data_IF_450614805384
#
_entry.id   IF_450614805384
#
_cell.length_a   1.000
_cell.length_b   1.000
_cell.length_c   1.000
_cell.angle_alpha   90.00
_cell.angle_beta   90.00
_cell.angle_gamma   90.00
#
_symmetry.space_group_name_H-M   'P 1'
#
loop_
_entity.id
_entity.type
_entity.pdbx_description
1 polymer ?
#
# COMPACT_ATOMS: atom_id res chain seq x y z
N UNK A 1 -39.16 2.43 9.47
CA UNK A 1 -39.05 1.82 10.81
C UNK A 1 -39.36 0.60 10.88
N UNK A 2 -38.24 -0.44 11.01
CA UNK A 2 -38.02 -2.15 11.19
C UNK A 2 -37.07 -1.95 11.68
N UNK A 3 -36.99 -1.97 13.03
CA UNK A 3 -37.31 -2.70 13.87
C UNK A 3 -36.06 -3.81 14.12
N UNK A 4 -34.99 -4.05 14.79
CA UNK A 4 -34.16 -4.92 15.07
C UNK A 4 -34.21 -6.41 14.14
N UNK A 5 -33.10 -6.86 13.36
CA UNK A 5 -32.98 -8.05 13.43
C UNK A 5 -32.01 -8.63 14.06
N UNK A 6 -32.28 -9.02 14.94
CA UNK A 6 -31.59 -10.34 15.83
C UNK A 6 -30.09 -10.95 15.27
N UNK A 7 -29.38 -10.47 15.06
CA UNK A 7 -27.94 -11.45 14.46
C UNK A 7 -28.16 -12.67 14.61
N UNK A 8 -28.49 -13.60 14.11
CA UNK A 8 -28.40 -14.91 14.21
C UNK A 8 -26.76 -15.47 14.37
N UNK A 9 -26.38 -15.60 15.79
CA UNK A 9 -25.04 -16.11 15.89
C UNK A 9 -24.88 -17.42 15.58
N UNK A 10 -24.76 -17.76 14.43
CA UNK A 10 -23.90 -18.85 13.43
C UNK A 10 -22.86 -18.43 14.53
N UNK A 11 -22.10 -19.76 14.79
CA UNK A 11 -20.27 -19.22 15.15
C UNK A 11 -19.29 -18.47 13.75
N UNK A 12 -19.77 -17.63 13.38
CA UNK A 12 -19.21 -16.38 13.01
C UNK A 12 -17.75 -15.92 13.80
N UNK A 13 -16.49 -16.27 13.40
CA UNK A 13 -15.06 -15.35 13.87
C UNK A 13 -15.47 -14.17 13.05
N UNK A 14 -16.19 -13.56 12.67
CA UNK A 14 -16.23 -12.32 11.79
C UNK A 14 -17.28 -11.46 12.44
N UNK A 15 -17.05 -10.43 12.53
CA UNK A 15 -18.05 -9.62 13.26
C UNK A 15 -18.22 -8.08 12.31
N UNK A 16 -19.44 -7.42 11.94
CA UNK A 16 -19.01 -6.29 11.02
C UNK A 16 -19.77 -4.76 12.10
N UNK A 17 -18.76 -3.77 12.07
CA UNK A 17 -18.62 -2.88 12.81
C UNK A 17 -18.80 -2.32 12.02
N UNK A 18 -19.77 -0.46 12.01
CA UNK A 18 -20.19 0.46 11.62
C UNK A 18 -18.68 1.52 11.54
N UNK A 19 -17.70 1.96 11.30
CA UNK A 19 -17.19 2.66 12.05
C UNK A 19 -17.40 4.32 11.01
N UNK A 20 -16.52 5.61 10.81
CA UNK A 20 -16.50 6.72 10.09
C UNK A 20 -14.85 6.83 10.66
N UNK A 21 -14.53 6.81 9.54
CA UNK A 21 -12.61 7.00 9.38
C UNK A 21 -12.54 8.54 9.62
N UNK A 22 -13.83 9.71 9.44
CA UNK A 22 -13.59 11.11 10.28
C UNK A 22 -13.50 11.07 11.82
N UNK A 23 -14.24 10.37 12.55
CA UNK A 23 -14.60 10.66 13.68
C UNK A 23 -13.44 9.81 14.47
N UNK A 24 -12.89 9.82 15.59
CA UNK A 24 -11.89 9.15 16.11
C UNK A 24 -12.89 7.59 17.26
N UNK A 25 -13.44 8.94 17.78
CA UNK A 25 -14.34 7.80 18.68
C UNK A 25 -14.96 6.37 18.25
N UNK A 26 -15.70 6.66 16.62
CA UNK A 26 -16.51 5.51 16.25
C UNK A 26 -15.39 4.74 15.56
N UNK A 27 -13.93 5.15 15.59
CA UNK A 27 -12.86 4.18 15.25
C UNK A 27 -12.63 3.46 16.55
N UNK A 28 -12.63 4.05 17.24
CA UNK A 28 -11.99 3.85 18.95
C UNK A 28 -13.27 2.70 19.17
N UNK A 29 -14.08 2.89 19.12
CA UNK A 29 -15.43 1.93 19.75
C UNK A 29 -15.40 0.15 18.73
N UNK A 30 -15.21 0.66 17.30
CA UNK A 30 -14.89 -0.66 16.48
C UNK A 30 -13.43 -1.10 16.45
N UNK A 31 -12.45 -0.82 17.45
CA UNK A 31 -10.97 -1.46 17.77
C UNK A 31 -10.87 -2.24 19.32
N UNK A 32 -12.47 -1.79 19.86
CA UNK A 32 -12.44 -2.21 21.54
C UNK A 32 -12.11 -3.88 21.20
N UNK A 33 -11.29 -4.71 22.06
CA UNK A 33 -11.05 -5.77 22.36
C UNK A 33 -10.02 -5.94 21.05
N UNK A 34 -9.78 -5.65 20.16
CA UNK A 34 -8.46 -5.74 18.89
C UNK A 34 -7.65 -5.85 19.55
N UNK A 35 -6.55 -6.77 19.41
CA UNK A 35 -5.08 -6.27 19.59
C UNK A 35 -4.55 -5.90 18.53
N UNK A 36 -4.68 -6.23 17.48
CA UNK A 36 -4.16 -5.42 16.03
C UNK A 36 -5.43 -4.29 14.97
N UNK A 37 -4.94 -3.67 14.58
CA UNK A 37 -5.49 -3.45 13.27
C UNK A 37 -4.80 -3.25 12.10
N UNK A 38 -5.29 -3.77 11.32
CA UNK A 38 -4.84 -3.83 9.78
C UNK A 38 -5.49 -2.65 9.31
N UNK A 39 -5.08 -1.29 8.86
CA UNK A 39 -5.45 -0.39 7.90
C UNK A 39 -5.00 -0.41 6.45
N UNK A 40 -6.55 -1.05 5.62
CA UNK A 40 -6.31 -1.54 4.47
C UNK A 40 -7.15 -0.14 3.61
N UNK A 41 -7.68 0.09 4.32
CA UNK A 41 -9.01 1.17 3.52
C UNK A 41 -8.43 1.95 2.53
N UNK A 42 -8.22 2.51 1.28
CA UNK A 42 -7.98 2.97 0.65
C UNK A 42 -9.22 4.11 0.15
N UNK A 43 -8.88 5.09 -0.67
CA UNK A 43 -10.33 5.76 -1.15
C UNK A 43 -10.05 5.78 -2.37
N UNK A 44 -11.34 5.76 -3.09
CA UNK A 44 -11.58 6.12 -4.65
C UNK A 44 -12.53 7.51 -4.92
N UNK A 45 -12.01 8.19 -5.96
CA UNK A 45 -13.12 8.86 -6.62
C UNK A 45 -14.22 8.41 -7.04
N UNK A 46 -15.44 8.37 -7.00
CA UNK A 46 -16.50 8.20 -7.58
C UNK A 46 -16.79 8.74 -8.87
N UNK A 47 -16.20 9.57 -8.79
CA UNK A 47 -16.98 11.02 -10.37
C UNK A 47 -15.45 11.07 -11.18
N UNK A 48 -14.61 10.28 -10.75
CA UNK A 48 -13.17 10.39 -11.90
C UNK A 48 -12.93 9.09 -12.90
N UNK A 49 -12.87 9.43 -14.31
CA UNK A 49 -12.41 8.44 -14.66
C UNK A 49 -10.85 7.98 -15.09
N UNK A 50 -10.13 8.68 -14.36
CA UNK A 50 -9.02 8.94 -13.75
C UNK A 50 -8.39 8.94 -12.22
N UNK A 51 -9.48 9.56 -11.87
CA UNK A 51 -9.51 8.63 -10.36
C UNK A 51 -8.94 8.83 -9.16
N UNK A 52 -8.52 10.09 -8.94
CA UNK A 52 -7.49 10.44 -7.82
C UNK A 52 -7.05 12.30 -8.23
N UNK A 53 -7.86 12.47 -7.16
CA UNK A 53 -7.47 14.37 -6.88
C UNK A 53 -7.10 14.30 -5.58
N UNK A 54 -6.25 15.74 -5.64
CA UNK A 54 -5.46 16.11 -4.43
C UNK A 54 -6.80 16.32 -3.68
N UNK A 55 -7.69 16.55 -3.55
CA UNK A 55 -8.77 16.76 -2.68
C UNK A 55 -8.62 15.33 -1.49
N UNK A 56 -8.68 14.04 -2.65
CA UNK A 56 -8.69 12.86 -2.13
C UNK A 56 -7.45 12.32 -1.51
N UNK A 57 -6.12 12.99 -1.86
CA UNK A 57 -5.03 12.94 -1.25
C UNK A 57 -5.13 13.56 0.26
N UNK A 58 -5.60 14.34 0.69
CA UNK A 58 -5.65 15.45 1.64
C UNK A 58 -7.15 14.27 2.52
N UNK A 59 -7.84 13.66 2.19
CA UNK A 59 -8.74 13.06 2.80
C UNK A 59 -8.25 11.62 3.01
N UNK A 60 -7.34 10.91 2.40
CA UNK A 60 -6.45 9.74 2.50
C UNK A 60 -5.21 10.22 3.94
N UNK A 61 -4.61 11.38 4.08
CA UNK A 61 -4.06 11.52 4.81
C UNK A 61 -4.88 11.69 5.93
N UNK A 62 -6.27 12.64 6.45
CA UNK A 62 -6.81 12.55 7.45
C UNK A 62 -7.41 11.60 7.79
N UNK A 63 -7.24 10.51 7.29
CA UNK A 63 -8.16 8.61 7.67
C UNK A 63 -7.10 8.05 8.18
N UNK A 64 -6.07 8.64 7.98
CA UNK A 64 -4.49 7.83 7.91
C UNK A 64 -4.68 8.08 9.56
N UNK A 65 -4.15 9.66 9.77
CA UNK A 65 -3.95 9.96 10.68
C UNK A 65 -5.23 9.19 12.18
N UNK A 66 -6.03 9.83 11.80
CA UNK A 66 -7.75 9.39 12.86
C UNK A 66 -7.63 7.63 13.02
N UNK A 67 -7.18 6.93 11.89
CA UNK A 67 -6.85 5.59 12.85
C UNK A 67 -5.86 5.16 13.24
N UNK A 68 -4.55 5.92 13.46
CA UNK A 68 -3.31 5.38 13.89
C UNK A 68 -3.90 6.17 15.44
N UNK A 69 -4.45 7.38 15.44
CA UNK A 69 -4.72 8.16 16.59
C UNK A 69 -6.04 7.32 17.90
N UNK A 70 -6.91 6.93 16.59
CA UNK A 70 -8.01 5.68 17.29
C UNK A 70 -6.73 4.43 17.82
N UNK A 71 -6.05 3.59 17.11
CA UNK A 71 -5.26 2.49 17.89
C UNK A 71 -4.70 3.03 19.31
N UNK A 72 -4.22 4.46 19.46
CA UNK A 72 -3.57 5.03 20.26
C UNK A 72 -4.38 5.11 21.49
N UNK A 73 -5.36 5.36 21.42
CA UNK A 73 -6.47 5.91 22.89
C UNK A 73 -7.23 4.52 23.28
N UNK A 74 -7.11 3.62 22.01
CA UNK A 74 -8.10 2.08 22.71
C UNK A 74 -6.98 1.62 23.29
N UNK A 75 -7.71 0.76 24.19
CA UNK A 75 -6.50 0.43 25.19
C UNK A 75 -6.17 -1.02 25.09
N UNK A 76 -7.19 -2.09 24.02
CA UNK A 76 -7.11 -3.05 24.00
C UNK A 76 -5.95 -3.00 22.75
N UNK A 77 -5.25 -1.93 21.73
CA UNK A 77 -4.67 -2.23 20.57
C UNK A 77 -3.23 -2.27 20.77
N UNK A 78 -2.25 -3.05 19.83
CA UNK A 78 -0.60 -3.00 20.48
C UNK A 78 0.06 -2.72 19.02
N UNK A 79 -0.62 -3.31 18.13
CA UNK A 79 0.16 -2.76 17.09
C UNK A 79 -0.92 -2.57 15.70
N UNK A 80 -0.30 -1.65 15.21
CA UNK A 80 -1.21 -1.47 13.90
C UNK A 80 -0.27 -1.77 12.25
N UNK A 81 -1.04 -2.40 11.38
CA UNK A 81 -0.33 -2.42 10.12
C UNK A 81 -0.69 -1.67 9.13
N UNK A 82 -0.38 -1.01 8.12
CA UNK A 82 -0.75 -0.13 7.43
C UNK A 82 -0.75 -0.42 6.20
N UNK A 83 -1.31 -0.20 5.34
CA UNK A 83 -1.11 -0.81 3.59
C UNK A 83 -0.95 0.27 2.95
N UNK A 84 0.48 0.84 3.38
CA UNK A 84 1.26 1.98 1.94
C UNK A 84 1.24 1.75 0.47
N UNK A 85 2.01 1.95 -0.44
CA UNK A 85 2.77 1.46 -1.90
C UNK A 85 3.96 2.10 -1.77
N UNK A 86 4.52 0.84 -2.79
CA UNK A 86 6.11 1.15 -3.28
C UNK A 86 5.60 2.85 -4.40
N UNK A 87 4.79 3.19 -4.38
CA UNK A 87 4.58 4.70 -4.96
C UNK A 87 5.42 5.51 -3.77
N UNK A 88 4.99 5.32 -2.43
CA UNK A 88 5.97 6.10 -1.57
C UNK A 88 7.88 5.68 -1.45
N UNK A 89 8.67 5.22 -2.19
CA UNK A 89 9.73 5.05 -2.30
C UNK A 89 9.78 5.27 -3.56
N UNK A 90 9.58 5.23 -4.26
CA UNK A 90 10.38 5.16 -6.13
C UNK A 90 10.67 6.40 -6.69
N UNK A 91 9.92 7.54 -6.42
CA UNK A 91 9.60 9.01 -6.87
C UNK A 91 10.60 9.78 -7.03
N UNK A 92 11.75 9.97 -6.90
CA UNK A 92 12.96 10.33 -6.28
C UNK A 92 13.32 12.12 -7.41
N UNK A 93 14.16 12.88 -6.55
CA UNK A 93 14.33 13.83 -7.64
C UNK A 93 15.88 13.27 -8.49
N UNK A 94 15.66 12.27 -9.49
CA UNK A 94 17.09 11.19 -9.92
C UNK A 94 17.77 12.69 -10.94
N UNK A 95 17.88 13.73 -10.41
CA UNK A 95 18.90 14.63 -10.92
C UNK A 95 20.23 15.17 -9.98
N UNK A 96 20.30 14.84 -9.03
CA UNK A 96 21.33 14.46 -8.30
C UNK A 96 22.00 13.38 -8.61
N UNK A 97 23.53 13.47 -8.87
CA UNK A 97 24.61 12.51 -8.77
C UNK A 97 24.72 11.63 -7.84
N UNK A 98 24.82 10.40 -6.98
CA UNK A 98 24.81 9.17 -6.26
C UNK A 98 24.16 8.92 -5.93
N UNK A 99 22.57 8.74 -6.15
CA UNK A 99 21.70 8.10 -5.64
C UNK A 99 21.92 6.44 -5.60
N UNK A 100 21.70 5.87 -4.27
CA UNK A 100 22.31 4.43 -4.49
C UNK A 100 21.11 3.93 -5.63
N UNK A 101 21.68 2.76 -6.30
CA UNK A 101 21.02 1.92 -7.59
C UNK A 101 20.22 1.50 -6.56
N UNK A 102 20.02 0.67 -5.64
CA UNK A 102 18.99 -0.30 -5.23
C UNK A 102 17.84 0.89 -4.42
N UNK A 103 16.57 0.61 -4.42
CA UNK A 103 15.32 0.77 -4.18
C UNK A 103 15.10 0.32 -2.79
N UNK A 104 15.05 0.55 -1.75
CA UNK A 104 14.49 -0.72 -0.42
C UNK A 104 13.98 0.04 0.50
N UNK A 105 13.24 -0.60 1.56
CA UNK A 105 12.40 0.08 2.18
C UNK A 105 12.64 0.79 3.23
N UNK A 106 13.66 1.95 2.97
CA UNK A 106 14.77 2.83 3.10
C UNK A 106 14.53 4.35 2.80
N UNK A 107 14.00 3.97 1.14
CA UNK A 107 13.73 4.88 0.54
C UNK A 107 12.33 5.82 0.49
N UNK A 108 12.50 6.99 0.54
CA UNK A 108 11.06 8.15 0.41
C UNK A 108 11.11 8.60 -0.60
N UNK A 109 9.84 8.83 -1.45
CA UNK A 109 9.65 9.65 -2.45
C UNK A 109 9.62 11.33 -1.99
N UNK A 110 10.42 12.06 -3.16
CA UNK A 110 10.08 13.31 -3.12
C UNK A 110 8.69 13.97 -3.25
N UNK A 111 7.97 14.58 -2.41
CA UNK A 111 6.30 15.39 -2.62
C UNK A 111 6.46 16.49 -3.30
N UNK A 112 7.51 16.98 -3.67
CA UNK A 112 8.13 17.82 -4.93
C UNK A 112 7.74 17.46 -6.32
N UNK A 113 8.41 16.08 -6.24
CA UNK A 113 8.14 15.29 -7.51
C UNK A 113 7.07 15.02 -8.14
N UNK A 114 6.48 14.53 -6.81
CA UNK A 114 5.31 14.19 -6.81
C UNK A 114 3.79 14.77 -7.17
N UNK A 115 4.09 16.45 -6.44
CA UNK A 115 3.91 17.44 -7.07
C UNK A 115 3.27 18.24 -8.46
N UNK A 116 4.85 18.03 -8.94
CA UNK A 116 5.45 18.68 -10.22
C UNK A 116 4.31 17.57 -11.51
N UNK A 117 4.91 16.26 -11.01
CA UNK A 117 3.99 15.36 -12.31
C UNK A 117 2.82 15.15 -12.21
N UNK A 118 2.10 16.23 -11.24
CA UNK A 118 0.82 15.64 -11.24
C UNK A 118 0.36 14.24 -10.25
N UNK A 119 1.23 13.47 -9.62
CA UNK A 119 1.16 11.94 -9.07
C UNK A 119 0.53 12.32 -7.83
N UNK A 120 -0.89 12.95 -8.15
CA UNK A 120 -1.49 12.77 -6.72
C UNK A 120 -1.78 11.52 -5.67
N UNK A 121 -2.04 10.09 -6.13
CA UNK A 121 -2.01 9.45 -5.51
C UNK A 121 -0.46 9.01 -4.77
N UNK A 122 0.47 9.18 -5.82
CA UNK A 122 1.49 8.30 -4.84
C UNK A 122 1.69 9.57 -3.99
N UNK A 123 1.35 11.28 -3.76
CA UNK A 123 1.36 12.04 -2.93
C UNK A 123 0.57 12.05 -1.91
N UNK A 124 -0.56 11.65 -1.87
CA UNK A 124 -1.72 10.97 -1.01
C UNK A 124 -1.19 9.69 -0.10
N UNK A 125 -0.53 8.37 -0.62
CA UNK A 125 -0.06 7.59 -0.24
C UNK A 125 1.09 8.17 0.73
N UNK A 126 2.03 8.94 0.35
CA UNK A 126 3.25 9.41 1.15
C UNK A 126 3.08 10.01 1.88
N UNK A 127 2.14 11.18 1.98
CA UNK A 127 1.89 11.66 3.23
C UNK A 127 0.78 11.04 4.58
N UNK A 128 0.37 10.51 3.98
CA UNK A 128 -0.45 9.25 4.47
C UNK A 128 0.50 8.28 5.74
N UNK A 129 1.61 7.66 4.82
CA UNK A 129 2.39 7.05 5.21
C UNK A 129 3.14 7.86 6.66
N UNK A 130 3.74 9.30 6.07
CA UNK A 130 4.56 10.21 6.79
C UNK A 130 3.43 10.37 8.00
N UNK A 131 2.25 10.65 7.89
CA UNK A 131 1.21 11.39 9.14
C UNK A 131 0.96 9.90 9.72
N UNK A 132 0.74 8.81 9.66
CA UNK A 132 0.88 7.47 10.48
C UNK A 132 1.95 7.24 11.34
N UNK A 133 2.96 7.70 10.73
CA UNK A 133 4.69 7.44 11.32
C UNK A 133 4.53 8.46 12.84
N UNK A 134 4.33 9.88 12.16
CA UNK A 134 4.04 10.76 13.26
C UNK A 134 3.30 10.53 14.55
N UNK A 135 1.90 10.04 14.22
CA UNK A 135 0.90 9.98 14.88
C UNK A 135 1.36 8.77 15.39
N UNK A 136 1.78 7.84 15.22
CA UNK A 136 2.07 6.46 15.94
C UNK A 136 3.25 6.58 17.27
N UNK A 137 4.46 7.54 16.85
CA UNK A 137 5.19 8.15 17.41
C UNK A 137 4.87 8.67 18.70
N UNK A 138 3.64 9.89 18.16
CA UNK A 138 3.43 10.71 19.46
C UNK A 138 2.15 9.75 20.47
N UNK A 139 1.80 8.54 19.94
CA UNK A 139 0.51 8.05 20.42
C UNK A 139 1.41 6.59 20.93
N UNK A 140 2.47 6.47 20.82
CA UNK A 140 3.33 5.29 21.37
C UNK A 140 2.65 3.72 20.53
N UNK A 141 1.76 3.82 19.84
CA UNK A 141 1.69 2.49 18.76
C UNK A 141 2.67 2.23 17.89
N UNK A 142 2.54 0.73 18.11
CA UNK A 142 3.78 0.09 17.11
C UNK A 142 3.35 0.21 16.14
N UNK A 143 3.95 1.08 14.99
CA UNK A 143 3.55 0.55 13.54
C UNK A 143 4.32 -0.26 12.71
N UNK A 144 3.67 -0.82 11.88
CA UNK A 144 4.60 -0.78 10.40
C UNK A 144 3.38 -1.07 9.63
N UNK A 145 4.53 -0.63 8.20
CA UNK A 145 4.10 -0.12 7.04
C UNK A 145 4.10 -1.34 5.89
N UNK A 146 3.26 -1.88 4.89
CA UNK A 146 3.74 -3.08 3.45
C UNK A 146 3.31 -1.78 2.88
N UNK A 147 4.09 -1.87 1.92
CA UNK A 147 4.46 -1.06 0.89
C UNK A 147 4.21 -2.09 -0.63
N UNK A 148 3.02 -2.32 -1.34
CA UNK A 148 2.67 -2.84 -2.57
C UNK A 148 3.38 -2.08 -3.62
N UNK A 149 3.59 -3.27 -4.22
CA UNK A 149 3.89 -2.77 -5.79
C UNK A 149 2.09 -2.73 -6.33
N UNK A 150 1.93 -2.87 -7.87
CA UNK A 150 0.87 -3.02 -8.50
C UNK A 150 0.13 -4.23 -7.82
N UNK A 151 -0.88 -4.14 -7.17
CA UNK A 151 -1.56 -4.99 -7.04
C UNK A 151 -2.68 -5.71 -7.88
N UNK A 152 -1.92 -7.43 -8.28
CA UNK A 152 -2.89 -8.03 -9.12
C UNK A 152 -3.36 -8.94 -8.35
N UNK A 153 -4.41 -10.12 -9.09
CA UNK A 153 -5.37 -11.02 -8.78
C UNK A 153 -6.54 -11.27 -9.85
N UNK A 154 -7.12 -12.31 -10.05
CA UNK A 154 -8.23 -12.80 -10.73
C UNK A 154 -9.21 -11.37 -10.97
N UNK A 155 -9.39 -10.58 -11.92
CA UNK A 155 -10.33 -9.89 -11.92
C UNK A 155 -9.91 -8.17 -11.44
N UNK A 156 -8.69 -7.97 -11.03
CA UNK A 156 -7.86 -7.07 -10.66
C UNK A 156 -8.80 -5.59 -10.78
N UNK A 157 -8.49 -5.18 -12.21
CA UNK A 157 -8.94 -4.25 -12.89
C UNK A 157 -10.43 -3.55 -12.11
N UNK A 158 -11.15 -4.98 -13.19
CA UNK A 158 -12.73 -4.67 -12.35
C UNK A 158 -12.80 -4.37 -10.68
N UNK A 159 -12.49 -4.92 -10.16
CA UNK A 159 -12.16 -4.98 -8.73
C UNK A 159 -12.30 -3.52 -8.28
N UNK A 160 -11.20 -2.86 -8.72
CA UNK A 160 -9.92 -1.99 -8.34
C UNK A 160 -10.01 -0.77 -9.44
N UNK A 161 -10.66 -0.22 -10.66
CA UNK A 161 -10.54 0.13 -11.49
C UNK A 161 -9.46 1.85 -11.53
N UNK A 162 -10.48 2.33 -10.41
CA UNK A 162 -9.66 4.31 -9.95
C UNK A 162 -8.48 3.94 -9.27
N UNK A 163 -8.14 2.91 -8.28
CA UNK A 163 -6.97 2.77 -7.75
C UNK A 163 -5.74 2.51 -8.97
N UNK A 164 -5.87 1.17 -10.00
CA UNK A 164 -5.12 0.61 -10.26
C UNK A 164 -4.83 1.08 -11.49
N UNK A 165 -6.01 2.42 -11.91
CA UNK A 165 -5.53 3.67 -12.98
C UNK A 165 -4.41 4.57 -12.12
N UNK A 166 -5.01 4.97 -11.21
CA UNK A 166 -3.98 6.29 -10.26
C UNK A 166 -2.82 5.68 -9.92
N UNK A 167 -2.34 4.37 -9.90
CA UNK A 167 -1.51 3.57 -9.51
C UNK A 167 -0.11 4.11 -10.54
N UNK A 168 -0.64 3.35 -11.98
CA UNK A 168 -0.15 3.41 -13.05
C UNK A 168 0.10 4.56 -14.01
N UNK A 169 -0.34 6.22 -13.16
CA UNK A 169 0.43 7.22 -13.42
C UNK A 169 1.40 7.38 -13.00
N UNK A 170 1.86 7.43 -14.53
CA UNK A 170 3.55 7.74 -14.42
C UNK A 170 4.11 6.06 -14.65
N UNK A 171 3.62 5.51 -15.34
CA UNK A 171 3.81 3.55 -15.99
C UNK A 171 5.10 3.75 -16.21
N UNK A 172 5.01 4.61 -17.62
CA UNK A 172 6.08 4.53 -18.60
C UNK A 172 7.41 4.90 -17.84
N UNK A 173 7.91 5.76 -17.06
CA UNK A 173 8.79 6.31 -16.22
C UNK A 173 9.28 4.94 -15.01
N UNK A 174 8.24 4.55 -14.46
CA UNK A 174 7.95 3.09 -13.87
C UNK A 174 8.69 1.99 -14.50
N UNK A 175 8.32 2.06 -15.67
CA UNK A 175 9.29 0.85 -16.67
C UNK A 175 10.20 1.05 -17.04
N UNK A 176 10.86 2.41 -17.51
CA UNK A 176 12.14 2.39 -18.11
C UNK A 176 13.11 2.36 -17.04
N UNK A 177 12.70 2.27 -15.49
CA UNK A 177 13.64 2.69 -14.41
C UNK A 177 13.73 1.31 -13.74
N UNK A 178 13.23 0.15 -14.39
CA UNK A 178 12.84 -1.31 -13.69
C UNK A 178 12.38 -0.99 -12.12
N UNK A 179 11.45 -0.31 -12.23
CA UNK A 179 10.61 -0.20 -10.58
C UNK A 179 8.80 -0.44 -10.77
N UNK A 180 8.91 -1.20 -12.03
CA UNK A 180 6.79 -1.21 -12.31
C UNK A 180 7.30 -2.91 -11.46
N UNK A 181 6.51 -2.43 -10.31
CA UNK A 181 6.44 -4.18 -9.79
C UNK A 181 4.74 -4.57 -9.77
N UNK A 182 4.84 -5.66 -9.39
CA UNK A 182 3.29 -6.41 -8.69
C UNK A 182 3.79 -6.95 -7.59
N UNK A 183 2.38 -7.37 -7.13
CA UNK A 183 2.08 -8.46 -6.47
C UNK A 183 1.06 -9.25 -6.14
N UNK A 184 0.78 -10.73 -6.04
CA UNK A 184 -0.72 -10.96 -5.66
C UNK A 184 -1.24 -10.86 -4.58
N UNK A 185 -2.60 -10.44 -4.66
CA UNK A 185 -3.35 -9.91 -3.75
C UNK A 185 -3.64 -11.11 -2.54
N UNK A 186 -3.14 -12.20 -2.67
CA UNK A 186 -3.04 -13.07 -1.56
C UNK A 186 -1.79 -13.30 -0.57
N UNK A 187 -1.14 -13.19 -1.88
CA UNK A 187 0.82 -12.92 -1.67
C UNK A 187 0.41 -11.35 -0.28
N UNK A 188 -0.04 -10.52 -1.08
CA UNK A 188 -0.24 -9.59 -0.14
C UNK A 188 -0.73 -9.42 1.50
N UNK A 189 -1.52 -10.28 1.20
CA UNK A 189 -2.49 -10.67 2.56
C UNK A 189 -1.84 -11.28 3.34
N UNK A 190 -0.91 -12.42 2.98
CA UNK A 190 -0.01 -13.06 3.73
C UNK A 190 1.16 -12.66 4.29
N UNK A 191 1.90 -11.19 3.60
CA UNK A 191 2.73 -10.25 4.38
C UNK A 191 2.18 -9.47 5.27
N UNK A 192 0.97 -9.13 4.99
CA UNK A 192 0.59 -8.00 6.25
C UNK A 192 -0.07 -9.12 7.36
N UNK A 193 -0.19 -9.93 7.26
CA UNK A 193 0.04 -11.37 8.55
C UNK A 193 1.04 -11.62 9.26
N UNK A 194 2.01 -11.99 8.02
CA UNK A 194 3.79 -12.34 8.64
C UNK A 194 4.40 -11.01 9.28
N UNK A 195 3.94 -9.93 8.79
CA UNK A 195 4.51 -8.58 9.21
C UNK A 195 3.93 -8.40 10.68
N UNK A 196 2.26 -8.67 10.70
CA UNK A 196 2.15 -8.58 12.68
C UNK A 196 2.06 -9.11 13.19
N UNK A 197 2.22 -10.73 13.01
CA UNK A 197 2.64 -11.24 14.10
C UNK A 197 4.28 -11.67 14.20
N UNK A 198 5.18 -11.03 12.83
CA UNK A 198 6.48 -10.92 13.55
C UNK A 198 6.38 -9.58 14.25
N UNK A 199 5.81 -8.38 14.60
CA UNK A 199 5.59 -7.01 15.22
C UNK A 199 5.70 -7.57 16.86
N UNK A 200 5.10 -8.77 17.29
CA UNK A 200 5.15 -9.61 18.50
C UNK A 200 6.89 -9.25 19.15
N UNK A 201 7.57 -9.83 17.67
CA UNK A 201 9.19 -10.06 18.17
C UNK A 201 10.00 -8.88 17.53
N UNK A 202 10.24 -8.66 16.41
CA UNK A 202 11.78 -8.24 15.43
C UNK A 202 10.97 -7.49 14.50
N UNK A 203 9.46 -7.68 14.19
CA UNK A 203 9.18 -6.73 12.64
C UNK A 203 9.08 -5.39 13.06
N UNK A 204 9.63 -4.00 12.38
CA UNK A 204 9.13 -2.63 12.86
C UNK A 204 9.74 -2.45 11.22
N UNK A 205 9.39 -0.95 11.19
CA UNK A 205 9.34 -0.03 10.16
C UNK A 205 8.62 -0.28 8.61
N UNK A 206 9.08 -0.29 7.74
CA UNK A 206 8.34 -0.09 6.51
C UNK A 206 9.02 -1.76 5.64
N UNK A 207 8.06 -2.42 5.06
CA UNK A 207 8.11 -3.70 4.37
C UNK A 207 7.61 -3.52 2.87
N UNK A 208 8.97 -3.05 1.90
CA UNK A 208 7.85 -3.46 0.40
C UNK A 208 7.86 -4.92 -0.18
N UNK A 209 6.75 -4.67 -0.61
CA UNK A 209 6.03 -5.97 -1.00
C UNK A 209 5.68 -6.15 -2.58
N UNK A 210 6.59 -7.52 -3.40
CA UNK A 210 6.41 -7.80 -4.61
C UNK A 210 6.85 -8.97 -4.42
N UNK A 211 6.20 -9.60 -6.07
CA UNK A 211 6.63 -11.05 -6.43
C UNK A 211 7.35 -10.85 -8.15
N UNK A 212 6.87 -9.71 -8.60
CA UNK A 212 7.64 -9.70 -9.91
C UNK A 212 8.02 -8.11 -10.61
N UNK A 213 8.74 -8.32 -10.88
CA UNK A 213 9.04 -6.78 -11.54
C UNK A 213 8.46 -7.21 -13.22
N UNK A 214 7.61 -5.95 -13.63
CA UNK A 214 7.00 -6.03 -15.24
C UNK A 214 7.67 -5.69 -16.11
N UNK A 215 8.64 -6.25 -17.08
CA UNK A 215 9.70 -5.85 -17.72
C UNK A 215 9.94 -6.59 -19.05
N UNK A 216 8.88 -7.64 -19.47
CA UNK A 216 9.27 -8.87 -20.54
C UNK A 216 8.21 -7.97 -20.98
N UNK A 217 7.95 -7.90 -22.41
CA UNK A 217 7.01 -7.65 -23.54
C UNK A 217 5.55 -8.33 -23.13
N UNK A 218 5.83 -10.01 -23.04
CA UNK A 218 4.65 -10.47 -22.59
C UNK A 218 3.91 -10.10 -21.19
N UNK A 219 4.72 -9.62 -20.66
CA UNK A 219 4.38 -8.77 -19.20
C UNK A 219 3.72 -7.62 -19.42
N UNK A 220 4.08 -6.31 -20.25
CA UNK A 220 3.51 -5.69 -20.84
C UNK A 220 1.96 -5.60 -21.65
N UNK A 221 2.16 -6.62 -22.25
CA UNK A 221 0.55 -7.26 -23.30
C UNK A 221 -0.53 -7.37 -22.74
N UNK A 222 0.19 -8.15 -21.11
CA UNK A 222 -0.31 -9.08 -20.33
C UNK A 222 -1.04 -7.59 -19.22
N UNK A 223 -0.33 -6.77 -18.72
CA UNK A 223 -0.78 -5.59 -18.61
C UNK A 223 -1.99 -4.45 -18.95
N UNK A 224 -1.34 -4.18 -20.41
CA UNK A 224 -2.04 -3.64 -21.20
C UNK A 224 -3.59 -4.10 -21.63
N UNK A 225 -3.59 -5.76 -21.80
CA UNK A 225 -4.85 -6.23 -22.07
C UNK A 225 -6.08 -6.20 -20.50
N UNK A 226 -5.40 -6.25 -19.33
CA UNK A 226 -6.08 -6.23 -18.14
C UNK A 226 -6.48 -4.86 -17.92
N UNK A 227 -5.66 -3.48 -18.24
CA UNK A 227 -6.29 -2.38 -17.96
C UNK A 227 -6.71 -1.69 -19.03
N UNK A 228 -6.30 -1.76 -20.19
CA UNK A 228 -6.66 -0.77 -21.63
C UNK A 228 -5.77 0.21 -21.79
N UNK A 229 -4.77 0.25 -20.99
CA UNK A 229 -3.24 0.85 -21.40
C UNK A 229 -2.71 0.54 -22.54
N UNK A 230 -2.63 1.20 -23.39
CA UNK A 230 -1.47 0.61 -24.74
C UNK A 230 -0.46 0.89 -24.14
N UNK A 231 0.51 -0.81 -24.68
CA UNK A 231 1.51 -1.00 -24.40
C UNK A 231 2.45 -0.10 -25.15
N UNK A 232 2.72 0.53 -26.27
CA UNK A 232 3.16 1.70 -26.36
C UNK A 232 3.08 3.15 -25.45
N UNK A 233 1.96 3.09 -24.60
CA UNK A 233 2.60 4.53 -23.31
C UNK A 233 2.85 3.97 -22.34
N UNK A 234 3.01 2.19 -22.17
CA UNK A 234 3.79 1.71 -20.64
C UNK A 234 5.43 1.71 -21.21
N UNK A 235 5.60 1.56 -22.97
CA UNK A 235 7.16 0.78 -23.26
C UNK A 235 7.59 2.43 -23.63
N UNK A 236 7.08 3.91 -24.04
CA UNK A 236 7.09 5.24 -23.94
C UNK A 236 8.50 4.91 -25.43
N UNK A 237 8.92 4.26 -25.88
CA UNK A 237 9.96 4.11 -27.38
C UNK A 237 10.78 3.23 -26.28
N UNK A 238 10.82 3.04 -25.49
CA UNK A 238 12.23 2.20 -24.63
C UNK A 238 12.86 0.70 -26.09
N UNK A 239 13.51 0.46 -25.91
CA UNK A 239 14.00 -0.86 -26.37
C UNK A 239 14.04 -1.70 -24.98
N UNK A 240 13.94 -3.24 -25.22
CA UNK A 240 13.67 -4.20 -24.39
C UNK A 240 15.30 -4.01 -23.56
N UNK A 241 16.52 -3.92 -24.47
CA UNK A 241 17.60 -4.11 -24.42
C UNK A 241 18.23 -2.84 -23.02
N UNK A 242 17.74 -1.96 -23.26
CA UNK A 242 18.13 -0.94 -21.96
C UNK A 242 18.35 -1.67 -20.60
N UNK A 243 19.79 -1.18 -20.06
CA UNK A 243 19.30 -1.87 -18.92
C UNK A 243 19.03 -0.93 -17.84
N UNK A 244 18.07 -1.61 -16.82
CA UNK A 244 17.24 -0.78 -15.89
C UNK A 244 18.02 -0.13 -14.65
N UNK A 245 17.78 1.33 -14.64
CA UNK A 245 18.09 1.97 -13.99
C UNK A 245 18.52 2.00 -12.52
N UNK A 246 17.83 1.62 -12.20
CA UNK A 246 17.48 1.22 -10.52
C UNK A 246 17.20 -0.89 -10.40
N UNK A 247 17.41 -1.09 -8.79
CA UNK A 247 16.78 -2.62 -8.98
C UNK A 247 16.45 -2.34 -7.40
N UNK A 248 15.06 -3.01 -7.15
CA UNK A 248 14.09 -2.88 -6.37
C UNK A 248 14.27 -4.41 -5.41
N UNK A 249 14.72 -3.94 -3.92
CA UNK A 249 14.60 -4.81 -2.84
C UNK A 249 13.22 -5.25 -2.07
N UNK A 250 13.46 -6.25 -1.87
CA UNK A 250 12.15 -7.05 -0.85
C UNK A 250 12.55 -7.54 0.16
N UNK A 251 14.11 -7.25 0.19
CA UNK A 251 14.66 -8.71 1.09
C UNK A 251 14.59 -8.68 2.21
N UNK A 252 14.01 -7.56 2.98
CA UNK A 252 13.59 -7.57 4.56
C UNK A 252 12.63 -8.37 4.69
N UNK A 253 11.35 -8.23 4.20
CA UNK A 253 10.12 -8.81 3.68
C UNK A 253 9.99 -10.11 3.53
N UNK A 254 10.87 -10.43 2.62
CA UNK A 254 11.94 -11.98 2.20
C UNK A 254 12.13 -12.68 3.26
N UNK A 255 12.86 -12.01 4.10
CA UNK A 255 13.81 -12.75 5.37
C UNK A 255 12.86 -12.65 6.34
N UNK A 256 11.44 -12.34 6.22
CA UNK A 256 10.39 -11.93 7.38
C UNK A 256 9.47 -13.17 7.09
N UNK A 257 9.08 -13.68 5.81
CA UNK A 257 8.00 -14.22 5.86
C UNK A 257 9.01 -15.51 5.75
N UNK A 258 10.00 -16.16 5.18
CA UNK A 258 10.95 -17.23 5.02
C UNK A 258 11.08 -17.47 6.15
N UNK A 259 11.31 -16.65 7.69
CA UNK A 259 11.49 -17.18 8.95
C UNK A 259 10.38 -18.00 9.82
N UNK A 260 9.49 -17.48 9.34
CA UNK A 260 7.56 -17.70 9.50
C UNK A 260 7.20 -18.94 9.42
N UNK A 261 7.91 -19.14 7.90
CA UNK A 261 7.54 -20.63 7.17
C UNK A 261 8.55 -21.44 7.42
N UNK A 262 9.91 -21.40 8.31
CA UNK A 262 9.74 -22.75 9.24
C UNK A 262 9.44 -23.22 10.32
N UNK A 263 9.22 -21.64 11.15
CA UNK A 263 8.44 -22.31 12.44
C UNK A 263 7.03 -22.82 12.05
N UNK A 264 6.51 -22.78 11.21
CA UNK A 264 5.35 -23.62 10.54
C UNK A 264 5.20 -24.89 10.59
N UNK A 265 6.33 -25.32 9.80
CA UNK A 265 7.19 -26.82 9.71
C UNK A 265 7.58 -27.46 11.16
N UNK A 266 7.99 -27.14 11.90
CA UNK A 266 8.43 -27.48 12.70
C UNK A 266 7.05 -27.49 14.10
#
# INVERSE_FOLDING_TARGET
>A
MEISGEMRLTNSIIEIVMAKLNEIESLANAFDGCRGVFHTAGFIDPAGLSGYSKAMAEIEVSASKNVVKACGVTPSVRHCVLTSSLLTCIWRDNSCNGLPSVIDHSCWSDESVCQNKKLWYALGKLRAEKSAWKVAKESGVKLATVCPGLITGPDFYHRSPTSTIAYLKGVQEMYVNGLLASVDVNRLAEAHVCVFEGMKKTASGRYICFDRIIGSGDEIENLARETGINSSTIIGGASSSNRARFELSNQKLFRLMSRTWRCFNE
#
